data_IF_261640345223
#
_entry.id   IF_261640345223
#
_cell.length_a   1.000
_cell.length_b   1.000
_cell.length_c   1.000
_cell.angle_alpha   90.00
_cell.angle_beta   90.00
_cell.angle_gamma   90.00
#
_symmetry.space_group_name_H-M   'P 1'
#
loop_
_entity.id
_entity.type
_entity.pdbx_description
1 polymer ?
#
# COMPACT_ATOMS: atom_id res chain seq x y z
N UNK A 1 9.92 -14.15 -0.90
CA UNK A 1 10.87 -13.65 -0.06
C UNK A 1 10.90 -13.10 0.90
N UNK A 2 9.56 -12.56 1.87
CA UNK A 2 9.54 -12.14 3.34
C UNK A 2 9.53 -12.99 4.23
N UNK A 3 9.42 -14.46 4.25
CA UNK A 3 8.85 -16.04 4.49
C UNK A 3 11.07 -16.38 4.88
N UNK A 4 11.54 -16.09 3.70
CA UNK A 4 13.04 -16.81 3.82
C UNK A 4 13.58 -15.77 4.57
N UNK A 5 13.36 -14.62 4.63
CA UNK A 5 14.35 -13.71 5.55
C UNK A 5 13.91 -13.80 7.05
N UNK A 6 12.46 -14.02 6.96
CA UNK A 6 11.74 -14.24 8.35
C UNK A 6 13.03 -15.39 8.94
N UNK A 7 12.89 -16.49 8.63
CA UNK A 7 13.49 -17.76 8.77
C UNK A 7 15.08 -17.47 8.96
N UNK A 8 15.56 -16.77 7.96
CA UNK A 8 17.36 -16.49 8.27
C UNK A 8 17.49 -15.30 9.40
N UNK A 9 16.46 -14.62 10.16
CA UNK A 9 16.74 -13.82 10.77
C UNK A 9 16.36 -14.69 12.27
N UNK A 10 15.33 -15.65 12.37
CA UNK A 10 15.11 -16.65 13.34
C UNK A 10 15.99 -17.04 14.01
N UNK A 11 16.52 -18.44 12.67
CA UNK A 11 17.83 -18.98 12.74
C UNK A 11 18.85 -18.81 13.28
N UNK A 12 19.30 -17.46 12.59
CA UNK A 12 20.65 -16.40 13.09
C UNK A 12 20.72 -16.07 14.52
N UNK A 13 19.03 -15.87 14.94
CA UNK A 13 19.12 -15.53 16.82
C UNK A 13 19.32 -16.54 17.06
N UNK A 14 18.66 -17.54 17.04
CA UNK A 14 18.80 -18.59 17.94
C UNK A 14 20.24 -19.64 17.95
N UNK A 15 21.16 -19.44 16.65
CA UNK A 15 22.27 -19.87 16.56
C UNK A 15 23.48 -18.84 17.58
N UNK A 16 23.23 -17.70 17.15
CA UNK A 16 23.76 -16.49 18.29
C UNK A 16 23.50 -16.73 19.66
N UNK A 17 22.42 -16.58 20.19
CA UNK A 17 21.88 -17.12 21.20
C UNK A 17 22.16 -18.10 22.20
N UNK A 18 22.38 -19.58 21.11
CA UNK A 18 23.35 -20.70 21.58
C UNK A 18 24.82 -20.49 21.84
N UNK A 19 25.49 -19.69 20.83
CA UNK A 19 26.78 -19.51 20.69
C UNK A 19 27.80 -18.70 21.95
N UNK A 20 26.36 -17.78 22.40
CA UNK A 20 26.51 -16.72 23.55
C UNK A 20 26.17 -17.22 24.92
N UNK A 21 25.54 -18.37 24.84
CA UNK A 21 25.00 -19.04 26.25
C UNK A 21 23.60 -18.25 26.80
N UNK A 22 23.09 -17.41 25.67
CA UNK A 22 22.16 -16.80 26.22
C UNK A 22 20.63 -17.74 25.94
N UNK A 23 20.68 -18.76 25.77
CA UNK A 23 19.60 -19.93 25.79
C UNK A 23 18.26 -19.60 25.97
N UNK A 24 18.48 -19.40 27.61
CA UNK A 24 17.30 -18.69 28.46
C UNK A 24 16.39 -17.53 28.15
N UNK A 25 17.48 -16.56 28.02
CA UNK A 25 16.84 -14.71 27.62
C UNK A 25 16.24 -15.06 25.95
N UNK A 26 16.88 -16.10 24.83
CA UNK A 26 15.95 -16.15 24.02
C UNK A 26 14.75 -16.62 24.18
N UNK A 27 14.82 -17.50 25.14
CA UNK A 27 13.21 -18.40 25.28
C UNK A 27 12.63 -17.51 26.09
N UNK A 28 12.51 -16.62 26.93
CA UNK A 28 11.80 -15.37 27.48
C UNK A 28 11.39 -14.64 26.33
N UNK A 29 12.39 -14.57 25.11
CA UNK A 29 12.45 -13.28 24.26
C UNK A 29 11.27 -13.87 23.14
N UNK A 30 11.42 -14.68 22.89
CA UNK A 30 10.07 -15.73 22.36
C UNK A 30 8.96 -15.67 22.83
N UNK A 31 8.77 -16.01 23.98
CA UNK A 31 7.72 -16.12 24.99
C UNK A 31 6.70 -14.35 24.80
N UNK A 32 7.59 -13.72 25.09
CA UNK A 32 7.29 -12.18 25.21
C UNK A 32 6.94 -11.49 23.58
N UNK A 33 7.50 -11.91 22.78
CA UNK A 33 7.46 -11.55 21.59
C UNK A 33 6.12 -12.17 20.80
N UNK A 34 5.37 -13.23 21.25
CA UNK A 34 4.60 -14.46 20.74
C UNK A 34 3.70 -13.37 21.08
N UNK A 35 3.28 -13.03 23.07
CA UNK A 35 2.68 -12.36 23.30
C UNK A 35 1.86 -11.15 22.71
N UNK A 36 3.11 -10.68 22.49
CA UNK A 36 3.33 -8.84 22.18
C UNK A 36 2.37 -8.69 21.10
N UNK A 37 2.71 -10.06 20.04
CA UNK A 37 2.34 -10.55 19.09
C UNK A 37 0.77 -10.39 18.77
N UNK A 38 0.55 -10.87 19.30
CA UNK A 38 -1.63 -11.07 19.94
C UNK A 38 -2.04 -9.59 20.35
N UNK A 39 -1.14 -9.48 21.61
CA UNK A 39 -2.06 -8.15 21.42
C UNK A 39 -1.20 -7.02 20.80
N UNK A 40 -0.86 -6.54 20.11
CA UNK A 40 -0.77 -5.99 19.01
C UNK A 40 -1.43 -6.11 17.48
N UNK A 41 -2.05 -7.55 16.96
CA UNK A 41 -2.98 -8.19 16.15
C UNK A 41 -4.43 -7.63 16.68
N UNK A 42 -4.61 -7.87 17.47
CA UNK A 42 -6.02 -7.54 18.34
C UNK A 42 -6.12 -5.60 18.55
N UNK A 43 -5.10 -5.08 18.88
CA UNK A 43 -5.22 -3.91 18.82
C UNK A 43 -5.63 -3.00 17.12
N UNK A 44 -4.58 -3.56 16.76
CA UNK A 44 -5.05 -3.40 15.11
C UNK A 44 -5.94 -3.67 14.01
N UNK A 45 -6.57 -5.10 14.71
CA UNK A 45 -7.89 -5.35 14.39
C UNK A 45 -8.71 -4.39 14.28
N UNK A 46 -8.99 -3.58 15.35
CA UNK A 46 -9.93 -2.62 15.86
C UNK A 46 -9.60 -1.40 14.71
N UNK A 47 -9.13 -1.12 14.64
CA UNK A 47 -8.58 -0.13 13.76
C UNK A 47 -8.87 -0.13 12.16
N UNK A 48 -8.55 -1.39 11.69
CA UNK A 48 -8.57 -1.84 10.08
C UNK A 48 -9.87 -1.86 10.42
N UNK A 49 -10.90 -2.60 11.07
CA UNK A 49 -12.27 -2.65 11.02
C UNK A 49 -12.82 -1.96 11.01
N UNK A 50 -12.51 -0.63 11.60
CA UNK A 50 -13.13 0.96 11.55
C UNK A 50 -12.92 1.13 10.46
N UNK A 51 -11.50 1.04 9.56
CA UNK A 51 -11.64 1.78 8.51
C UNK A 51 -12.19 0.95 6.93
N UNK A 52 -12.00 -0.90 7.25
CA UNK A 52 -13.07 -1.18 6.70
C UNK A 52 -14.53 -0.75 6.41
N UNK A 53 -14.70 -0.21 7.55
CA UNK A 53 -16.44 -0.01 7.85
C UNK A 53 -16.60 1.11 7.28
N UNK A 54 -15.91 2.40 7.13
CA UNK A 54 -16.03 3.23 6.62
C UNK A 54 -15.81 3.33 4.92
N UNK A 55 -14.91 2.34 5.09
CA UNK A 55 -14.43 2.09 3.33
C UNK A 55 -15.77 1.64 2.91
N UNK A 56 -16.42 0.80 3.37
CA UNK A 56 -17.83 0.62 2.76
C UNK A 56 -18.89 1.16 2.52
N UNK A 57 -18.69 2.33 4.05
CA UNK A 57 -20.01 3.44 3.67
C UNK A 57 -19.61 4.27 3.00
N UNK A 58 -18.46 4.47 2.14
CA UNK A 58 -18.05 5.27 1.11
C UNK A 58 -18.16 4.87 0.14
N UNK A 59 -18.33 3.36 -0.16
CA UNK A 59 -18.57 2.93 -1.27
C UNK A 59 -20.55 2.65 -1.48
N UNK A 60 -21.06 2.71 -0.68
CA UNK A 60 -22.76 2.54 -0.53
C UNK A 60 -22.97 3.93 -1.01
N UNK A 61 -22.21 4.77 -0.45
CA UNK A 61 -22.75 6.46 -0.84
C UNK A 61 -22.72 6.91 -1.79
N UNK A 62 -21.68 6.25 -3.24
CA UNK A 62 -21.35 6.03 -4.18
C UNK A 62 -19.81 7.20 -4.00
N UNK A 63 -19.47 7.56 -3.00
CA UNK A 63 -18.18 8.60 -3.02
C UNK A 63 -16.66 7.74 -3.64
N UNK A 64 -16.58 6.73 -3.82
CA UNK A 64 -16.13 6.08 -4.23
C UNK A 64 -15.75 6.71 -6.17
N UNK A 65 -17.36 6.30 -6.60
CA UNK A 65 -17.55 6.72 -7.78
C UNK A 65 -17.52 8.52 -8.44
N UNK A 66 -17.68 9.23 -7.05
CA UNK A 66 -17.59 10.54 -7.30
C UNK A 66 -16.37 10.88 -6.97
N UNK A 67 -14.85 10.19 -6.16
CA UNK A 67 -13.75 10.52 -6.61
C UNK A 67 -13.28 9.65 -7.98
N UNK A 68 -13.32 8.68 -8.53
CA UNK A 68 -13.32 8.21 -9.75
C UNK A 68 -13.98 9.51 -10.95
N UNK A 69 -14.74 9.81 -10.34
CA UNK A 69 -15.11 10.80 -11.40
C UNK A 69 -14.30 12.17 -11.70
N UNK A 70 -13.98 12.58 -10.43
CA UNK A 70 -12.69 13.71 -9.75
C UNK A 70 -11.52 13.51 -10.91
N UNK A 71 -11.10 12.17 -10.34
CA UNK A 71 -9.58 11.72 -10.40
C UNK A 71 -9.75 11.27 -12.66
N UNK A 72 -10.67 10.94 -13.01
CA UNK A 72 -11.21 10.36 -14.38
C UNK A 72 -9.97 11.66 -15.84
N UNK A 73 -10.12 12.85 -15.03
CA UNK A 73 -9.31 13.72 -16.26
C UNK A 73 -7.76 13.41 -16.04
N UNK A 74 -6.87 13.08 -14.52
CA UNK A 74 -6.00 13.32 -14.47
C UNK A 74 -5.52 11.67 -14.75
N UNK A 75 -6.40 10.89 -14.54
CA UNK A 75 -6.32 9.17 -15.37
C UNK A 75 -5.94 9.14 -16.59
N UNK A 76 -7.08 10.05 -17.61
CA UNK A 76 -6.73 10.08 -18.97
C UNK A 76 -5.40 10.54 -19.57
N UNK A 77 -5.08 11.34 -18.66
CA UNK A 77 -3.84 12.42 -18.90
C UNK A 77 -2.74 11.33 -18.78
N UNK A 78 -2.84 10.40 -18.02
CA UNK A 78 -1.66 9.79 -17.27
C UNK A 78 -1.86 7.74 -17.94
N UNK A 79 -2.79 7.62 -18.82
CA UNK A 79 -3.08 6.24 -19.24
C UNK A 79 -4.00 6.46 -20.94
N UNK A 80 -3.18 7.68 -21.66
CA UNK A 80 -3.91 7.94 -22.86
C UNK A 80 -4.67 6.42 -23.46
N UNK A 81 -3.64 5.24 -23.65
CA UNK A 81 -3.67 4.61 -24.54
C UNK A 81 -5.00 3.15 -23.49
N UNK A 82 -5.14 3.27 -22.20
CA UNK A 82 -6.32 2.91 -21.68
C UNK A 82 -7.30 3.85 -21.14
N UNK A 83 -7.27 5.15 -21.45
CA UNK A 83 -8.76 5.74 -21.78
C UNK A 83 -9.36 5.62 -22.51
N UNK A 84 -9.13 4.47 -23.38
CA UNK A 84 -9.83 4.31 -24.97
C UNK A 84 -10.91 2.45 -24.63
N UNK A 85 -10.37 2.31 -23.73
CA UNK A 85 -10.83 0.86 -23.32
C UNK A 85 -11.67 1.05 -21.75
N UNK A 86 -13.27 0.95 -21.79
CA UNK A 86 -13.87 1.03 -20.48
C UNK A 86 -13.62 -0.09 -19.64
N UNK A 87 -13.14 -0.90 -19.59
CA UNK A 87 -12.63 -1.72 -18.88
C UNK A 87 -11.80 -1.62 -18.29
N UNK A 88 -10.55 -1.23 -18.34
CA UNK A 88 -9.37 -0.85 -18.18
C UNK A 88 -9.57 0.42 -17.37
N UNK A 89 -9.98 1.27 -17.80
CA UNK A 89 -10.31 2.35 -17.16
C UNK A 89 -11.06 2.83 -16.01
N UNK A 90 -12.20 1.62 -15.72
CA UNK A 90 -13.22 1.46 -14.76
C UNK A 90 -11.99 1.00 -13.43
N UNK A 91 -11.56 -0.32 -13.66
CA UNK A 91 -10.20 -0.98 -12.99
C UNK A 91 -9.09 0.07 -12.55
N UNK A 92 -9.12 0.43 -13.07
CA UNK A 92 -7.86 2.02 -13.30
C UNK A 92 -8.63 2.84 -11.93
N UNK A 93 -9.49 3.53 -12.41
CA UNK A 93 -9.98 4.08 -11.52
C UNK A 93 -10.30 3.77 -9.95
N UNK A 94 -11.28 2.46 -10.04
CA UNK A 94 -11.14 1.83 -8.78
C UNK A 94 -9.86 1.48 -7.99
N UNK A 95 -9.00 1.25 -8.59
CA UNK A 95 -7.40 1.07 -7.87
C UNK A 95 -7.33 2.44 -7.75
N UNK A 96 -6.88 3.88 -8.42
CA UNK A 96 -6.36 5.05 -7.88
C UNK A 96 -7.12 5.12 -6.64
N UNK A 97 -8.53 4.98 -6.80
CA UNK A 97 -9.64 5.36 -5.61
C UNK A 97 -9.00 5.05 -4.35
N UNK A 98 -9.19 3.70 -4.51
CA UNK A 98 -9.08 2.64 -3.64
C UNK A 98 -7.53 3.15 -3.10
N UNK A 99 -6.80 3.06 -3.68
CA UNK A 99 -5.49 3.73 -3.06
C UNK A 99 -5.63 5.22 -1.99
N UNK A 100 -5.96 6.17 -2.71
CA UNK A 100 -6.00 7.37 -2.31
C UNK A 100 -6.96 7.51 -1.17
N UNK A 101 -7.73 6.51 -1.09
CA UNK A 101 -8.53 6.42 0.24
C UNK A 101 -8.00 5.71 1.28
N UNK A 102 -6.54 4.98 0.75
CA UNK A 102 -6.03 3.74 1.70
C UNK A 102 -6.46 2.54 2.21
N UNK A 103 -7.21 1.83 1.22
CA UNK A 103 -7.89 0.85 1.28
C UNK A 103 -7.12 -0.12 -0.27
N UNK A 104 -6.14 -0.22 0.47
CA UNK A 104 -5.19 -1.57 -0.43
C UNK A 104 -5.74 -2.87 -0.34
N UNK A 105 -6.93 -3.39 0.60
CA UNK A 105 -7.27 -4.52 0.26
C UNK A 105 -8.26 -4.20 -0.66
N UNK A 106 -9.36 -3.04 -1.19
CA UNK A 106 -9.97 -2.80 -2.10
C UNK A 106 -8.68 -2.70 -3.40
N UNK A 107 -8.02 -1.88 -3.54
CA UNK A 107 -6.82 -1.15 -4.33
C UNK A 107 -6.34 -2.30 -5.55
N UNK A 108 -5.73 -3.54 -4.41
CA UNK A 108 -4.28 -4.78 -4.92
C UNK A 108 -5.60 -5.51 -5.72
N UNK A 109 -6.64 -6.17 -5.47
CA UNK A 109 -7.74 -6.62 -6.74
C UNK A 109 -8.34 -5.75 -8.21
N UNK A 110 -8.42 -4.88 -8.22
CA UNK A 110 -8.48 -3.87 -8.85
C UNK A 110 -7.39 -3.49 -9.92
N UNK A 111 -6.28 -3.32 -9.01
CA UNK A 111 -4.74 -2.92 -9.61
C UNK A 111 -4.74 -4.97 -10.23
N UNK A 112 -4.64 -5.60 -9.79
CA UNK A 112 -4.41 -6.92 -10.43
C UNK A 112 -5.47 -7.05 -11.62
N UNK A 113 -6.48 -6.29 -11.58
CA UNK A 113 -7.54 -6.74 -13.38
C UNK A 113 -6.89 -5.37 -14.20
N UNK A 114 -6.76 -4.16 -13.73
CA UNK A 114 -6.35 -3.23 -14.65
C UNK A 114 -5.12 -3.70 -15.35
N UNK A 115 -3.80 -4.52 -14.85
CA UNK A 115 -2.53 -4.72 -14.84
C UNK A 115 -2.80 -5.60 -16.14
N UNK A 116 -4.00 -6.89 -15.98
CA UNK A 116 -3.89 -8.15 -16.68
C UNK A 116 -4.77 -7.57 -17.88
N UNK A 117 -5.45 -6.60 -17.97
CA UNK A 117 -6.14 -6.29 -19.34
C UNK A 117 -4.94 -5.14 -19.98
N UNK A 118 -4.06 -4.54 -19.54
CA UNK A 118 -2.94 -3.98 -19.97
C UNK A 118 -2.11 -4.68 -20.70
N UNK A 119 -1.62 -5.74 -20.08
CA UNK A 119 -1.36 -6.91 -20.50
C UNK A 119 -1.42 -7.65 -21.74
N UNK A 120 -2.51 -7.92 -21.60
CA UNK A 120 -3.16 -8.93 -22.83
C UNK A 120 -3.57 -8.19 -23.82
N UNK A 121 -3.07 -6.44 -23.50
CA UNK A 121 -3.17 -5.66 -24.85
C UNK A 121 -2.53 -4.83 -25.41
N UNK A 122 -0.82 -5.24 -25.03
CA UNK A 122 -0.02 -4.67 -25.54
C UNK A 122 0.70 -3.37 -24.54
N UNK A 123 0.24 -3.18 -23.55
CA UNK A 123 0.21 -1.39 -23.28
C UNK A 123 1.14 -1.46 -22.01
N UNK A 124 2.32 -2.12 -22.25
CA UNK A 124 3.61 -1.84 -21.32
C UNK A 124 4.03 -0.71 -20.87
N UNK A 125 3.86 0.26 -21.15
CA UNK A 125 4.23 1.54 -20.46
C UNK A 125 3.38 2.29 -19.77
N UNK A 126 1.96 1.96 -19.98
CA UNK A 126 1.04 2.20 -18.77
C UNK A 126 1.07 1.51 -17.65
N UNK A 127 1.30 -0.17 -18.32
CA UNK A 127 1.37 -1.09 -17.14
C UNK A 127 2.78 -0.72 -15.81
N UNK A 128 3.58 -0.13 -16.46
CA UNK A 128 5.25 0.19 -15.96
C UNK A 128 4.15 1.65 -14.78
N UNK A 129 3.81 2.80 -15.56
CA UNK A 129 2.91 3.65 -14.66
C UNK A 129 1.87 3.12 -14.04
N UNK A 130 1.10 2.66 -14.13
CA UNK A 130 0.57 1.42 -12.85
C UNK A 130 0.84 1.38 -11.96
N UNK A 131 2.10 0.38 -11.83
CA UNK A 131 2.71 -0.13 -10.88
C UNK A 131 3.64 1.11 -10.10
N UNK A 132 3.90 2.16 -10.60
CA UNK A 132 4.50 3.07 -10.40
C UNK A 132 3.76 3.66 -9.21
N UNK A 133 2.39 4.20 -9.72
CA UNK A 133 1.20 4.60 -8.96
C UNK A 133 0.98 4.04 -7.31
N UNK A 134 0.92 2.59 -7.61
CA UNK A 134 0.63 1.72 -6.85
C UNK A 134 1.95 1.83 -5.71
N UNK A 135 3.21 1.90 -6.26
CA UNK A 135 4.24 1.91 -5.86
C UNK A 135 4.57 3.15 -4.79
N UNK A 136 4.40 4.28 -5.02
CA UNK A 136 4.19 5.63 -4.64
C UNK A 136 3.34 5.48 -3.16
N UNK A 137 2.52 4.78 -3.23
CA UNK A 137 1.33 5.07 -1.99
C UNK A 137 1.04 5.80 -1.87
N UNK A 138 0.27 6.86 -3.07
CA UNK A 138 -0.77 7.70 -2.67
C UNK A 138 -2.40 7.37 -1.99
N UNK A 139 -2.09 8.09 -0.50
CA UNK A 139 -2.81 7.98 0.62
C UNK A 139 -3.40 9.23 1.10
N UNK A 140 -4.25 9.64 1.04
CA UNK A 140 -5.27 10.85 1.74
C UNK A 140 -5.09 10.86 2.99
N UNK A 141 -5.55 9.67 3.49
CA UNK A 141 -5.61 8.80 5.56
C UNK A 141 -4.68 7.85 4.76
N UNK A 142 -3.58 7.95 5.79
CA UNK A 142 -2.86 7.00 5.59
C UNK A 142 -3.12 5.87 7.44
N UNK A 143 -4.51 5.48 6.88
CA UNK A 143 -5.36 4.32 7.99
C UNK A 143 -4.43 3.45 8.55
N UNK A 144 -3.86 3.05 7.79
CA UNK A 144 -3.06 1.92 8.58
C UNK A 144 -1.85 2.25 9.76
N UNK A 145 -1.03 3.62 9.19
CA UNK A 145 -0.33 4.05 10.41
C UNK A 145 -0.57 4.72 10.67
N UNK A 146 -1.67 5.51 11.07
CA UNK A 146 -2.38 6.05 12.00
C UNK A 146 -2.61 5.23 13.45
N UNK A 147 -3.51 3.82 12.72
CA UNK A 147 -4.17 2.87 13.89
C UNK A 147 -2.35 2.09 14.45
N UNK A 148 -1.42 1.65 13.89
CA UNK A 148 -0.09 1.83 14.45
C UNK A 148 0.34 2.69 15.09
N UNK A 149 0.28 4.00 14.88
CA UNK A 149 0.67 4.75 15.88
C UNK A 149 -0.15 4.81 16.94
N UNK A 150 -1.12 5.26 16.92
CA UNK A 150 -2.50 4.50 18.10
C UNK A 150 -2.51 3.46 19.08
N UNK A 151 -2.48 2.36 18.23
CA UNK A 151 -1.39 1.41 19.60
C UNK A 151 -0.42 1.36 19.83
N UNK A 152 0.23 2.07 19.17
CA UNK A 152 2.26 2.30 20.13
C UNK A 152 1.91 3.65 20.93
N UNK A 153 0.66 4.15 21.48
CA UNK A 153 0.31 5.31 22.33
C UNK A 153 0.83 6.28 22.27
N UNK A 154 0.64 6.68 20.46
CA UNK A 154 0.95 8.39 20.30
C UNK A 154 -0.30 9.32 20.58
N UNK A 155 -0.05 9.96 20.60
CA UNK A 155 -1.25 11.37 21.20
C UNK A 155 -2.08 11.41 20.38
N UNK A 156 -1.27 12.05 18.79
CA UNK A 156 -1.93 12.20 18.35
C UNK A 156 -1.81 11.12 17.14
N UNK A 157 -2.53 9.58 16.59
CA UNK A 157 -2.27 9.12 15.27
C UNK A 157 -2.15 9.61 14.57
N UNK A 158 -2.63 11.19 13.84
CA UNK A 158 -2.94 11.78 12.32
C UNK A 158 -2.56 12.44 12.44
N UNK A 159 -1.42 13.53 13.14
CA UNK A 159 -0.39 14.52 13.15
C UNK A 159 0.73 14.05 11.83
N UNK A 160 1.00 13.05 11.36
CA UNK A 160 1.79 12.44 10.41
C UNK A 160 1.18 12.86 8.91
N UNK A 161 0.36 12.79 8.43
CA UNK A 161 -0.97 13.40 7.55
C UNK A 161 -0.35 14.04 6.40
N UNK A 162 0.29 15.84 7.03
CA UNK A 162 1.15 16.53 6.13
C UNK A 162 2.63 15.53 5.84
N UNK A 163 3.30 15.44 6.48
CA UNK A 163 4.78 14.59 6.07
C UNK A 163 3.92 13.14 5.58
N UNK A 164 3.02 12.58 5.68
CA UNK A 164 2.23 11.39 4.12
C UNK A 164 2.65 12.32 2.94
N UNK A 165 1.81 13.21 3.18
CA UNK A 165 1.02 13.83 1.64
C UNK A 165 2.59 14.31 0.92
N UNK A 166 3.87 15.12 2.15
CA UNK A 166 5.08 15.56 1.31
C UNK A 166 5.78 13.99 0.84
N UNK A 167 5.88 13.12 1.40
CA UNK A 167 6.34 12.24 1.06
C UNK A 167 6.24 11.68 -0.15
N UNK A 168 4.86 11.31 -0.08
CA UNK A 168 4.02 10.80 -1.34
C UNK A 168 3.90 11.97 -2.79
N UNK A 169 3.65 13.30 -2.77
CA UNK A 169 3.88 13.35 -3.58
C UNK A 169 5.32 13.57 -4.30
N UNK A 170 6.87 13.75 -3.23
CA UNK A 170 8.06 13.90 -3.43
C UNK A 170 8.27 12.85 -4.05
N UNK A 171 7.79 11.15 -3.43
CA UNK A 171 8.06 9.43 -4.26
C UNK A 171 7.48 9.85 -5.63
N UNK A 172 6.11 10.27 -6.03
CA UNK A 172 5.66 10.34 -7.38
C UNK A 172 6.65 11.34 -8.33
N UNK A 173 6.62 12.36 -7.53
CA UNK A 173 7.89 13.29 -8.49
C UNK A 173 9.07 12.92 -8.77
N UNK A 174 9.93 12.41 -8.02
CA UNK A 174 10.54 11.57 -8.35
C UNK A 174 10.54 9.53 -9.03
N UNK A 175 9.75 9.43 -8.94
CA UNK A 175 9.14 7.85 -10.04
C UNK A 175 8.73 8.31 -11.56
N UNK A 176 7.81 9.60 -11.73
CA UNK A 176 7.67 10.58 -12.41
C UNK A 176 9.01 10.27 -12.84
N UNK A 177 9.60 10.86 -12.98
CA UNK A 177 10.68 11.68 -13.34
C UNK A 177 11.53 10.77 -13.85
N UNK A 178 12.17 9.67 -13.05
CA UNK A 178 12.56 8.53 -13.29
C UNK A 178 12.50 7.94 -14.91
N UNK A 179 10.96 7.36 -14.64
CA UNK A 179 10.39 6.49 -15.40
C UNK A 179 10.40 7.45 -17.06
N UNK A 180 10.44 8.75 -16.59
CA UNK A 180 10.22 9.79 -17.99
C UNK A 180 11.84 9.63 -18.47
N UNK A 181 12.86 9.63 -18.01
CA UNK A 181 14.44 9.51 -18.28
C UNK A 181 14.87 8.03 -19.10
N UNK A 182 14.37 7.26 -17.79
CA UNK A 182 14.40 5.98 -18.50
C UNK A 182 13.57 5.46 -19.60
N UNK A 183 12.74 5.79 -19.87
CA UNK A 183 11.96 5.90 -21.63
C UNK A 183 12.42 6.15 -22.39
N UNK A 184 13.81 7.52 -22.18
CA UNK A 184 14.52 7.72 -23.25
C UNK A 184 15.50 6.77 -23.13
N UNK A 185 16.19 6.40 -22.22
CA UNK A 185 17.48 5.49 -22.28
C UNK A 185 17.07 4.23 -22.82
N UNK A 186 15.66 3.53 -22.56
CA UNK A 186 15.44 2.07 -23.00
C UNK A 186 13.95 2.90 -23.77
N UNK A 187 14.29 2.66 -25.27
CA UNK A 187 12.54 2.69 -25.88
C UNK A 187 12.15 1.60 -26.27
#
# INVERSE_FOLDING_TARGET
MMTFLIAILYCGSTLCAAATGRGAEAGQALLEGAQAAVSFSVSLAGGICLWSALSELMARCNGTEALSRLLSPVLKLLFPKSAKNHHIMAALSENVSANIMGLGNAATPAGLRAAKAMASTGQHDELCMLVLLNSASIQLIPSTIAALRQSAGAAAAFDIIPAVWFCSAASLFVGLSAAAVLKRLWP
#
